data_IF_996789813167
#
_entry.id   IF_996789813167
#
_cell.length_a   1.000
_cell.length_b   1.000
_cell.length_c   1.000
_cell.angle_alpha   90.00
_cell.angle_beta   90.00
_cell.angle_gamma   90.00
#
_symmetry.space_group_name_H-M   'P 1'
#
loop_
_entity.id
_entity.type
_entity.pdbx_description
1 polymer ?
#
# COMPACT_ATOMS: atom_id res chain seq x y z
N UNK A 1 -2.23 -21.53 -15.50
CA UNK A 1 -2.13 -23.10 -14.49
C UNK A 1 -1.74 -22.32 -12.99
N UNK A 2 -1.96 -21.47 -12.80
CA UNK A 2 -1.63 -21.01 -11.20
C UNK A 2 -2.63 -20.73 -9.93
N UNK A 3 -3.48 -20.78 -10.55
CA UNK A 3 -4.61 -20.14 -9.17
C UNK A 3 -5.34 -21.22 -8.56
N UNK A 4 -4.47 -22.45 -8.48
CA UNK A 4 -4.95 -23.76 -7.64
C UNK A 4 -4.46 -23.04 -6.35
N UNK A 5 -3.64 -22.95 -6.01
CA UNK A 5 -2.49 -22.73 -5.07
C UNK A 5 -2.18 -21.20 -4.48
N UNK A 6 -3.64 -20.63 -4.48
CA UNK A 6 -3.74 -19.31 -3.42
C UNK A 6 -3.90 -19.77 -2.32
N UNK A 7 -3.12 -19.11 -1.25
CA UNK A 7 -2.92 -19.44 -0.32
C UNK A 7 -4.38 -18.67 0.35
N UNK A 8 -5.03 -19.21 1.07
CA UNK A 8 -6.08 -18.50 1.74
C UNK A 8 -6.27 -19.56 3.46
N UNK A 9 -5.87 -20.23 3.86
CA UNK A 9 -5.72 -19.93 5.46
C UNK A 9 -4.77 -18.95 5.65
N UNK A 10 -5.51 -18.70 7.11
CA UNK A 10 -5.19 -17.44 7.93
C UNK A 10 -3.98 -18.57 8.87
N UNK A 11 -2.94 -18.52 8.83
CA UNK A 11 -1.59 -19.09 9.86
C UNK A 11 -1.31 -17.87 10.71
N UNK A 12 -1.58 -16.61 10.88
CA UNK A 12 -1.38 -15.71 11.88
C UNK A 12 -2.37 -14.55 12.53
N UNK A 13 -2.52 -13.98 13.23
CA UNK A 13 -2.86 -13.24 13.79
C UNK A 13 -2.61 -11.78 14.54
N UNK A 14 -2.06 -10.62 14.06
CA UNK A 14 -1.20 -9.74 14.78
C UNK A 14 -1.91 -8.99 15.29
N UNK A 15 -2.15 -8.64 16.89
CA UNK A 15 -2.39 -7.84 17.17
C UNK A 15 -2.13 -6.80 17.93
N UNK A 16 -2.53 -5.72 18.84
CA UNK A 16 -2.20 -4.80 19.39
C UNK A 16 -2.27 -3.37 19.12
N UNK A 17 -1.92 -2.99 18.00
CA UNK A 17 -3.42 -1.90 17.69
C UNK A 17 -4.37 -1.30 18.22
N UNK A 18 -4.48 0.51 18.64
CA UNK A 18 -5.72 0.42 19.21
C UNK A 18 -6.58 1.54 17.98
N UNK A 19 -7.14 0.80 17.37
CA UNK A 19 -8.02 1.45 16.04
C UNK A 19 -6.96 1.03 14.78
N UNK A 20 -7.92 1.59 13.31
CA UNK A 20 -7.69 0.98 12.00
C UNK A 20 -6.20 1.17 11.71
N UNK A 21 -5.60 0.03 11.06
CA UNK A 21 -4.54 -0.68 10.64
C UNK A 21 -4.74 -0.23 9.09
N UNK A 22 -3.92 0.97 8.90
CA UNK A 22 -4.10 2.28 7.32
C UNK A 22 -3.31 1.48 6.77
N UNK A 23 -1.84 0.47 7.19
CA UNK A 23 -0.40 0.33 6.26
C UNK A 23 -0.07 -0.95 6.94
N UNK A 24 -0.02 -1.80 5.93
CA UNK A 24 1.07 -2.90 6.20
C UNK A 24 2.22 -3.25 4.78
N UNK A 25 3.06 -3.71 5.29
CA UNK A 25 4.35 -4.37 4.59
C UNK A 25 5.01 -5.61 5.07
N UNK A 26 5.57 -6.21 4.03
CA UNK A 26 6.77 -7.09 4.08
C UNK A 26 8.12 -6.68 4.07
N UNK A 27 9.09 -6.89 5.32
CA UNK A 27 10.65 -6.91 5.11
C UNK A 27 11.02 -7.31 4.10
N UNK A 28 11.79 -6.46 3.49
CA UNK A 28 12.27 -7.13 2.08
C UNK A 28 13.10 -8.85 2.06
N UNK A 29 13.44 -8.87 0.98
CA UNK A 29 13.86 -10.33 0.60
C UNK A 29 12.88 -11.24 1.09
N UNK A 30 13.45 -12.09 1.70
CA UNK A 30 12.47 -13.31 2.61
C UNK A 30 11.15 -13.17 2.91
N UNK A 31 10.85 -11.74 3.48
CA UNK A 31 9.38 -10.79 3.88
C UNK A 31 9.69 -11.87 5.38
N UNK A 32 10.39 -11.52 5.94
CA UNK A 32 10.26 -12.44 7.97
C UNK A 32 9.88 -12.44 8.89
N UNK A 33 9.49 -10.33 8.99
CA UNK A 33 8.88 -9.49 9.53
C UNK A 33 7.79 -8.71 8.66
N UNK A 34 6.64 -8.19 9.37
CA UNK A 34 5.79 -7.10 9.20
C UNK A 34 5.79 -6.23 9.67
N UNK A 35 6.15 -4.84 9.06
CA UNK A 35 5.91 -3.26 9.78
C UNK A 35 3.97 -3.56 9.30
N UNK A 36 3.88 -2.75 10.07
CA UNK A 36 2.26 -2.25 10.87
C UNK A 36 1.98 -0.59 10.77
N UNK A 37 1.01 0.16 9.83
CA UNK A 37 1.29 1.33 10.30
C UNK A 37 -0.53 2.32 10.86
N UNK A 38 -0.89 2.53 11.81
CA UNK A 38 -2.37 2.66 12.60
C UNK A 38 -2.32 3.97 12.35
N UNK A 39 -3.85 4.54 12.98
CA UNK A 39 -4.47 5.11 13.36
C UNK A 39 -4.12 5.33 15.30
N UNK A 40 -3.69 4.69 15.94
CA UNK A 40 -2.90 4.63 17.32
C UNK A 40 -1.22 5.79 17.45
N UNK A 41 -1.11 6.22 15.99
CA UNK A 41 0.44 7.40 15.68
C UNK A 41 1.25 6.07 15.55
N UNK A 42 1.46 4.89 15.98
CA UNK A 42 2.37 3.80 16.28
C UNK A 42 2.93 3.34 14.84
N UNK A 43 3.79 2.69 14.53
CA UNK A 43 4.30 1.67 13.81
C UNK A 43 4.90 0.67 14.48
N UNK A 44 4.37 -0.64 14.20
CA UNK A 44 4.39 -1.90 14.93
C UNK A 44 5.67 -3.11 14.05
N UNK A 45 6.87 -3.41 14.48
CA UNK A 45 7.28 -4.59 13.90
C UNK A 45 6.85 -5.85 14.55
N UNK A 46 6.44 -7.15 13.53
CA UNK A 46 6.36 -8.18 13.95
C UNK A 46 7.10 -9.44 13.51
N UNK A 47 6.88 -10.09 14.22
CA UNK A 47 7.09 -11.84 13.89
C UNK A 47 6.17 -12.57 13.52
N UNK A 48 5.60 -13.07 12.09
CA UNK A 48 4.77 -13.61 11.86
C UNK A 48 4.83 -14.84 12.09
N UNK A 49 5.48 -15.54 11.98
CA UNK A 49 5.80 -16.94 12.53
C UNK A 49 5.66 -17.23 14.00
N UNK A 50 6.03 -16.15 15.00
CA UNK A 50 6.11 -16.49 16.51
C UNK A 50 4.83 -15.22 16.93
N UNK A 51 3.97 -14.88 16.22
CA UNK A 51 3.40 -13.97 16.22
C UNK A 51 3.62 -12.48 17.28
N UNK A 52 4.91 -12.58 17.45
CA UNK A 52 5.41 -11.34 18.16
C UNK A 52 5.59 -10.39 17.92
N UNK A 53 5.14 -9.53 18.89
CA UNK A 53 5.72 -8.04 18.66
C UNK A 53 6.88 -8.09 18.81
N UNK A 54 8.15 -6.84 17.60
CA UNK A 54 9.54 -7.11 18.00
C UNK A 54 9.65 -5.52 18.58
N UNK A 55 8.94 -4.82 17.64
CA UNK A 55 9.57 -3.66 18.25
C UNK A 55 7.80 -2.03 18.12
N UNK A 56 8.20 -1.41 18.73
CA UNK A 56 7.10 -0.14 18.20
C UNK A 56 7.86 0.98 18.36
N UNK A 57 7.65 1.22 17.34
CA UNK A 57 8.05 3.18 16.81
C UNK A 57 7.10 4.01 16.95
N UNK A 58 7.26 4.96 17.96
CA UNK A 58 6.63 6.33 17.89
C UNK A 58 7.21 7.73 17.70
N UNK A 59 6.81 8.37 17.24
CA UNK A 59 7.37 9.84 16.86
C UNK A 59 5.76 10.18 16.39
N UNK A 60 5.45 9.94 15.50
CA UNK A 60 4.15 10.38 14.68
C UNK A 60 2.73 11.15 15.80
N UNK A 61 2.84 12.27 15.78
CA UNK A 61 1.54 13.18 16.24
C UNK A 61 0.43 12.98 15.79
N UNK A 62 0.42 11.98 14.61
CA UNK A 62 -0.99 11.77 14.35
C UNK A 62 -0.83 10.48 13.51
N UNK A 63 -1.99 10.09 12.73
CA UNK A 63 -2.64 8.42 12.13
C UNK A 63 -1.11 8.09 11.15
N UNK A 64 -0.68 7.00 11.13
CA UNK A 64 0.31 6.56 9.90
C UNK A 64 -0.45 6.09 8.97
N UNK A 65 -0.28 6.61 8.14
CA UNK A 65 -1.04 6.42 6.39
C UNK A 65 -0.44 5.80 5.72
N UNK A 66 0.89 5.72 5.57
CA UNK A 66 1.41 4.63 4.63
C UNK A 66 3.02 4.28 5.45
N UNK A 67 3.88 3.49 4.86
CA UNK A 67 5.23 2.36 5.08
C UNK A 67 5.85 1.84 3.95
N UNK A 68 7.08 2.28 4.09
CA UNK A 68 7.50 1.51 2.90
C UNK A 68 9.28 1.24 3.71
N UNK A 69 9.38 -0.06 3.33
CA UNK A 69 10.63 -0.68 3.60
C UNK A 69 12.31 -0.82 2.97
N UNK A 70 13.05 -0.32 3.29
CA UNK A 70 14.40 -0.15 2.08
C UNK A 70 14.59 -1.77 2.21
N UNK A 71 15.41 -1.94 0.79
CA UNK A 71 16.09 -3.31 0.35
C UNK A 71 17.29 -4.17 1.05
N UNK A 72 17.33 -3.33 2.06
CA UNK A 72 18.27 -3.74 2.89
C UNK A 72 18.00 -4.42 4.34
N UNK A 73 16.47 -3.83 4.71
CA UNK A 73 16.14 -3.89 5.84
C UNK A 73 16.71 -3.26 6.82
N UNK A 74 17.67 -2.37 6.75
CA UNK A 74 18.18 -1.57 7.71
C UNK A 74 17.72 -0.30 7.82
N UNK A 75 16.39 0.04 7.00
CA UNK A 75 15.64 1.60 7.12
C UNK A 75 14.41 0.67 6.91
N UNK A 76 13.05 1.97 7.37
CA UNK A 76 11.48 2.25 6.60
C UNK A 76 11.63 3.64 7.00
N UNK A 77 10.59 4.10 5.70
CA UNK A 77 10.13 5.13 6.03
C UNK A 77 8.75 5.13 6.36
N UNK A 78 8.43 6.20 7.20
CA UNK A 78 6.44 6.47 7.34
C UNK A 78 5.61 7.62 6.94
N UNK A 79 4.67 7.46 6.67
CA UNK A 79 4.05 9.14 6.28
C UNK A 79 2.67 9.35 7.04
N UNK A 80 2.16 10.28 7.28
CA UNK A 80 0.92 10.38 7.80
C UNK A 80 0.16 11.32 8.58
N UNK A 81 -0.44 11.94 9.48
CA UNK A 81 -1.32 13.25 9.66
C UNK A 81 -0.91 14.21 9.86
N UNK A 82 0.64 13.97 10.42
CA UNK A 82 1.40 15.39 10.64
C UNK A 82 2.37 15.96 9.57
N UNK A 83 2.08 15.85 8.62
CA UNK A 83 2.60 16.51 6.88
C UNK A 83 4.17 16.29 7.04
N UNK A 84 4.45 14.90 7.58
CA UNK A 84 6.46 14.92 7.88
C UNK A 84 6.28 13.37 6.89
N UNK A 85 7.30 12.90 6.37
CA UNK A 85 7.74 11.81 6.00
C UNK A 85 9.39 11.91 6.85
N UNK A 86 8.51 10.58 7.98
CA UNK A 86 9.95 9.89 8.60
C UNK A 86 10.92 8.61 8.06
N UNK A 87 12.12 9.04 7.86
CA UNK A 87 13.21 7.96 7.97
C UNK A 87 13.50 7.03 9.32
N UNK A 88 13.43 6.17 9.31
CA UNK A 88 14.01 4.76 10.86
C UNK A 88 14.98 4.35 10.29
N UNK A 89 15.80 4.43 11.16
CA UNK A 89 16.41 3.03 11.40
C UNK A 89 15.74 1.72 12.00
N UNK A 90 15.80 0.82 11.45
CA UNK A 90 14.78 -0.36 12.22
C UNK A 90 15.64 -1.09 13.72
N UNK A 91 16.79 -1.42 13.81
CA UNK A 91 17.23 -1.62 15.04
C UNK A 91 17.27 -0.62 16.01
N UNK A 92 17.42 0.49 16.09
CA UNK A 92 17.76 1.25 17.12
C UNK A 92 16.35 2.68 16.98
N UNK A 93 15.16 1.60 16.83
CA UNK A 93 13.83 2.16 16.84
C UNK A 93 14.15 3.93 16.60
N UNK A 94 15.10 4.35 15.84
CA UNK A 94 15.31 5.83 16.10
C UNK A 94 14.95 6.60 14.73
N UNK A 95 14.65 8.07 15.02
CA UNK A 95 14.30 9.05 13.71
C UNK A 95 15.68 9.42 13.39
N UNK A 96 15.97 8.52 11.98
CA UNK A 96 17.19 9.32 11.47
C UNK A 96 16.97 10.44 10.97
N UNK A 97 15.79 10.70 10.17
CA UNK A 97 15.56 12.01 9.64
C UNK A 97 13.59 12.17 9.50
N UNK A 98 13.52 13.39 9.48
CA UNK A 98 11.99 13.96 9.01
C UNK A 98 12.33 14.74 7.73
N UNK A 99 11.60 14.89 7.08
CA UNK A 99 11.79 15.74 5.89
C UNK A 99 10.19 16.46 5.93
N UNK A 100 10.41 17.50 6.15
CA UNK A 100 9.17 18.87 6.05
C UNK A 100 9.11 19.64 5.11
N UNK A 101 7.81 20.38 4.74
CA UNK A 101 7.62 20.87 3.40
C UNK A 101 6.33 20.60 3.14
N UNK A 102 5.68 19.34 2.85
CA UNK A 102 4.11 19.40 2.64
C UNK A 102 3.01 20.00 3.28
N UNK A 103 2.24 20.59 2.69
CA UNK A 103 1.56 21.54 3.43
C UNK A 103 0.02 21.26 4.01
N UNK A 104 -0.17 19.82 3.73
CA UNK A 104 -1.31 18.94 4.48
C UNK A 104 -0.54 17.40 4.75
N UNK A 105 -1.42 16.46 5.12
CA UNK A 105 -1.12 15.01 5.49
C UNK A 105 -0.34 14.34 4.12
N UNK A 106 0.21 13.63 4.24
CA UNK A 106 1.28 12.66 3.57
C UNK A 106 0.63 11.53 3.54
N UNK A 107 0.00 11.12 2.35
CA UNK A 107 -0.82 10.04 2.58
C UNK A 107 -0.34 8.57 1.92
N UNK A 108 0.58 8.73 1.22
CA UNK A 108 1.31 7.57 0.83
C UNK A 108 2.97 7.69 0.44
N UNK A 109 3.80 6.90 0.48
CA UNK A 109 5.73 7.19 0.50
C UNK A 109 6.17 5.49 -0.05
N UNK A 110 7.11 6.12 -0.65
CA UNK A 110 7.80 5.26 -1.38
C UNK A 110 9.38 5.03 -1.46
N UNK A 111 10.26 4.29 -1.47
CA UNK A 111 12.13 4.26 -1.61
C UNK A 111 12.14 3.83 -2.97
N UNK A 112 13.25 4.52 -3.30
CA UNK A 112 13.51 4.77 -5.43
C UNK A 112 15.16 4.54 -5.06
N UNK A 113 15.56 5.09 -6.07
CA UNK A 113 16.71 5.20 -6.66
C UNK A 113 17.63 4.06 -6.53
N UNK A 114 19.05 3.78 -7.00
CA UNK A 114 20.20 2.73 -6.01
C UNK A 114 20.26 3.10 -5.18
N UNK A 115 19.59 1.58 -4.29
CA UNK A 115 20.12 1.52 -3.00
C UNK A 115 19.05 2.50 -2.00
N UNK A 116 18.10 2.57 -2.53
CA UNK A 116 16.75 3.39 -2.07
C UNK A 116 17.28 4.90 -1.48
N UNK A 117 18.11 5.49 -2.32
CA UNK A 117 19.17 6.64 -2.23
C UNK A 117 17.56 7.63 -2.49
N UNK A 118 16.40 7.46 -2.48
CA UNK A 118 15.50 8.45 -3.47
C UNK A 118 14.43 7.85 -2.21
N UNK A 119 13.43 8.65 -1.44
CA UNK A 119 11.58 8.81 -1.07
C UNK A 119 11.38 9.48 -1.54
N UNK A 120 10.32 9.23 -2.03
CA UNK A 120 9.18 10.03 -3.26
C UNK A 120 7.90 9.50 -2.22
N UNK A 121 7.03 10.88 -1.81
CA UNK A 121 5.88 11.12 -0.81
C UNK A 121 4.58 11.55 -2.05
N UNK A 122 3.59 11.22 -1.77
CA UNK A 122 2.41 11.81 -2.58
C UNK A 122 1.88 12.40 -0.98
N UNK A 123 1.12 13.72 -1.50
CA UNK A 123 0.29 14.48 -0.36
C UNK A 123 -1.23 15.27 -0.62
N UNK A 124 -1.63 15.09 0.18
CA UNK A 124 -3.56 15.71 0.35
C UNK A 124 -3.20 16.87 -0.26
N UNK A 125 -1.54 17.44 -0.04
CA UNK A 125 -1.96 18.88 -0.57
C UNK A 125 -1.65 18.78 -2.48
N UNK A 126 -1.88 17.80 -2.89
CA UNK A 126 -1.85 17.79 -4.45
C UNK A 126 -0.49 17.98 -5.00
N UNK A 127 0.40 17.50 -4.32
CA UNK A 127 2.17 17.53 -4.71
C UNK A 127 2.47 15.86 -4.61
N UNK A 128 3.34 15.53 -5.26
CA UNK A 128 4.57 14.57 -5.07
C UNK A 128 5.67 15.05 -4.97
N UNK A 129 6.31 14.38 -3.57
CA UNK A 129 7.53 15.15 -3.69
C UNK A 129 9.15 14.09 -3.28
N UNK A 130 9.84 14.85 -3.79
CA UNK A 130 10.98 13.53 -3.82
C UNK A 130 12.55 14.19 -3.20
N UNK A 131 12.90 12.93 -1.95
CA UNK A 131 13.82 13.48 -1.39
C UNK A 131 14.90 12.66 -1.37
N UNK A 132 16.13 13.54 -1.13
CA UNK A 132 17.61 12.53 -0.54
C UNK A 132 17.73 11.86 0.82
N UNK A 133 17.69 10.92 0.69
CA UNK A 133 17.63 9.66 1.88
C UNK A 133 18.73 9.98 1.95
N UNK A 134 20.00 10.64 1.41
CA UNK A 134 21.46 10.23 2.15
C UNK A 134 21.68 11.66 2.42
N UNK A 135 21.31 12.90 1.96
CA UNK A 135 21.75 14.40 2.11
C UNK A 135 21.51 14.60 3.00
N UNK A 136 21.91 15.73 3.89
CA UNK A 136 21.54 16.42 5.44
C UNK A 136 20.57 17.21 4.77
N UNK A 137 19.99 17.63 3.90
CA UNK A 137 18.96 18.49 3.03
C UNK A 137 17.41 17.96 3.69
N UNK A 138 16.82 18.76 4.79
CA UNK A 138 15.32 18.37 4.57
C UNK A 138 14.54 19.38 3.83
N UNK A 139 15.47 19.69 2.18
CA UNK A 139 14.20 20.16 1.55
C UNK A 139 13.53 19.29 0.12
N UNK A 140 13.06 19.22 -0.24
CA UNK A 140 13.10 18.19 -1.52
C UNK A 140 13.77 18.20 -2.88
N UNK A 141 14.44 17.29 -3.17
CA UNK A 141 15.46 17.63 -4.76
C UNK A 141 14.22 17.44 -5.75
N UNK A 142 13.06 17.20 -5.81
CA UNK A 142 11.92 17.47 -6.76
C UNK A 142 10.79 17.49 -6.17
N UNK A 143 9.65 18.54 -6.65
CA UNK A 143 8.58 19.01 -6.39
C UNK A 143 7.41 18.60 -8.15
N UNK A 144 6.40 17.93 -7.72
CA UNK A 144 5.47 17.38 -8.82
C UNK A 144 4.30 17.90 -8.17
N UNK A 145 3.31 19.29 -9.21
CA UNK A 145 2.02 19.65 -8.62
C UNK A 145 1.59 19.77 -9.48
N UNK A 146 1.38 18.36 -10.95
CA UNK A 146 0.27 18.72 -11.85
C UNK A 146 -1.14 18.09 -11.35
N UNK A 147 -0.81 17.22 -10.14
CA UNK A 147 -2.20 16.74 -9.40
C UNK A 147 -3.49 17.85 -9.08
N UNK A 148 -4.23 18.14 -9.53
CA UNK A 148 -5.56 18.52 -9.07
C UNK A 148 -6.16 18.85 -8.01
N UNK A 149 -5.67 17.40 -7.65
CA UNK A 149 -6.52 17.29 -6.15
C UNK A 149 -5.55 16.19 -5.25
N UNK A 150 -5.60 15.77 -3.80
CA UNK A 150 -4.92 15.04 -3.09
C UNK A 150 -4.56 13.87 -4.08
N UNK A 151 -3.01 13.74 -3.73
CA UNK A 151 -2.27 12.52 -4.27
C UNK A 151 -2.53 10.78 -2.91
N UNK A 152 -3.10 10.11 -3.50
CA UNK A 152 -3.69 9.06 -3.04
C UNK A 152 -2.64 7.92 -2.83
N UNK A 153 -1.68 7.55 -3.86
CA UNK A 153 -0.85 6.28 -4.13
C UNK A 153 0.16 7.12 -4.93
N UNK A 154 1.47 6.25 -4.17
CA UNK A 154 2.55 6.50 -5.67
C UNK A 154 3.45 4.99 -5.32
N UNK A 155 4.21 4.62 -5.99
CA UNK A 155 5.04 3.77 -6.14
C UNK A 155 6.28 4.24 -7.02
N UNK A 156 7.44 3.72 -6.68
CA UNK A 156 8.72 3.54 -7.87
C UNK A 156 8.86 2.27 -8.12
N UNK A 157 9.74 2.16 -9.67
CA UNK A 157 9.99 1.18 -10.49
C UNK A 157 11.01 1.91 -10.90
N UNK A 158 12.41 1.45 -10.76
CA UNK A 158 13.10 2.03 -11.47
C UNK A 158 13.55 3.98 -11.30
N UNK A 159 13.49 4.55 -12.55
CA UNK A 159 13.40 5.95 -12.10
C UNK A 159 11.79 6.42 -12.65
N UNK A 160 10.54 5.51 -12.91
CA UNK A 160 9.87 6.29 -13.01
C UNK A 160 8.90 5.94 -11.82
N UNK A 161 7.95 7.18 -11.27
CA UNK A 161 6.86 7.15 -10.26
C UNK A 161 5.93 7.12 -10.57
N UNK A 162 5.23 6.58 -10.33
CA UNK A 162 4.09 6.47 -10.53
C UNK A 162 3.28 7.13 -9.29
N UNK A 163 1.54 7.95 -9.68
CA UNK A 163 0.94 8.94 -8.61
C UNK A 163 -0.04 8.31 -9.11
N UNK A 164 -0.99 8.27 -8.09
CA UNK A 164 -2.36 7.78 -8.39
C UNK A 164 -3.01 8.88 -7.94
N UNK A 165 -4.10 10.01 -8.28
CA UNK A 165 -5.02 11.05 -7.11
C UNK A 165 -6.35 10.93 -7.49
N UNK A 166 -6.75 12.10 -6.41
CA UNK A 166 -8.16 11.89 -6.32
C UNK A 166 -8.98 12.24 -7.68
N UNK A 167 -8.05 13.16 -8.48
CA UNK A 167 -8.64 13.84 -9.40
C UNK A 167 -9.08 12.96 -10.69
N UNK A 168 -8.64 11.24 -10.31
CA UNK A 168 -9.02 10.74 -11.01
C UNK A 168 -8.12 10.09 -12.31
N UNK A 169 -6.87 10.77 -12.17
CA UNK A 169 -5.76 10.25 -13.20
C UNK A 169 -4.60 9.30 -12.53
N UNK A 170 -4.15 9.01 -13.01
CA UNK A 170 -2.27 8.15 -13.12
C UNK A 170 -1.69 8.93 -13.57
N UNK A 171 -0.64 9.58 -13.30
CA UNK A 171 0.57 10.32 -13.56
C UNK A 171 1.83 9.33 -13.53
N UNK A 172 2.96 9.31 -14.57
CA UNK A 172 3.81 8.40 -14.15
C UNK A 172 5.16 9.42 -14.40
N UNK A 173 6.02 9.78 -13.82
CA UNK A 173 6.77 10.88 -13.79
C UNK A 173 8.32 10.16 -14.03
N UNK A 174 9.01 10.22 -15.32
CA UNK A 174 9.97 9.31 -15.71
C UNK A 174 11.63 10.82 -15.12
N UNK A 175 12.00 10.34 -13.99
CA UNK A 175 12.90 11.05 -13.47
C UNK A 175 13.89 11.41 -13.95
N UNK A 176 14.02 10.28 -14.97
CA UNK A 176 15.70 10.91 -15.63
C UNK A 176 15.78 11.46 -17.11
N UNK A 177 14.31 10.68 -17.72
CA UNK A 177 13.73 12.20 -19.24
C UNK A 177 13.06 13.42 -18.41
N UNK A 178 12.63 13.77 -17.12
CA UNK A 178 11.83 14.48 -16.92
C UNK A 178 10.69 14.84 -17.63
N UNK A 179 10.35 13.54 -18.57
CA UNK A 179 8.63 13.51 -18.70
C UNK A 179 7.52 12.85 -17.99
N UNK A 180 6.38 13.65 -18.07
CA UNK A 180 5.02 12.54 -17.83
C UNK A 180 4.23 12.51 -18.51
N UNK A 181 3.60 11.11 -17.96
CA UNK A 181 2.58 10.52 -18.54
C UNK A 181 1.28 10.96 -18.09
N UNK A 182 0.14 10.79 -18.21
CA UNK A 182 -1.28 11.11 -18.06
C UNK A 182 -2.11 10.21 -18.31
N UNK A 183 -2.78 8.97 -17.46
CA UNK A 183 -3.89 8.08 -17.93
C UNK A 183 -4.95 8.87 -17.16
N UNK A 184 -6.26 9.06 -17.71
CA UNK A 184 -7.28 8.92 -17.23
C UNK A 184 -8.66 8.44 -17.11
N UNK A 185 -8.64 8.23 -15.64
CA UNK A 185 -9.22 7.05 -15.11
C UNK A 185 -10.98 6.75 -15.01
N UNK A 186 -11.01 8.73 -15.15
CA UNK A 186 -12.61 8.70 -14.35
C UNK A 186 -12.94 8.82 -12.93
N UNK A 187 -12.48 8.35 -12.67
CA UNK A 187 -12.49 7.56 -10.50
C UNK A 187 -11.54 8.05 -10.17
N UNK A 188 -11.78 8.16 -8.81
CA UNK A 188 -10.64 8.76 -7.74
C UNK A 188 -9.98 7.59 -7.51
N UNK A 189 -8.47 7.30 -7.54
CA UNK A 189 -7.24 6.67 -7.31
C UNK A 189 -7.27 6.28 -5.81
N UNK A 190 -7.08 5.09 -5.55
CA UNK A 190 -7.15 4.27 -3.76
C UNK A 190 -5.56 3.63 -4.48
N UNK A 191 -5.37 3.22 -5.46
CA UNK A 191 -4.11 1.78 -5.10
C UNK A 191 -3.69 2.33 -6.67
N UNK A 192 -2.08 2.35 -6.88
CA UNK A 192 -1.05 1.85 -8.30
C UNK A 192 0.18 1.08 -7.72
N UNK A 193 -0.01 0.13 -8.53
CA UNK A 193 0.86 -0.96 -7.98
C UNK A 193 1.46 -1.44 -9.58
N UNK A 194 2.90 -1.03 -9.98
CA UNK A 194 3.19 -1.74 -11.20
C UNK A 194 3.64 -3.22 -11.37
N UNK A 195 3.52 -3.70 -12.34
CA UNK A 195 3.65 -5.22 -12.66
C UNK A 195 5.48 -5.00 -12.54
N UNK A 196 6.00 -6.57 -12.32
CA UNK A 196 7.55 -7.08 -12.31
C UNK A 196 7.61 -6.69 -13.61
N UNK A 197 7.39 -6.64 -14.81
CA UNK A 197 8.30 -6.71 -16.01
C UNK A 197 7.98 -5.27 -15.94
N UNK A 198 7.17 -4.25 -15.24
CA UNK A 198 6.94 -2.72 -15.50
C UNK A 198 5.97 -2.17 -16.95
N UNK A 199 5.96 -3.34 -17.68
CA UNK A 199 5.07 -2.88 -18.74
C UNK A 199 3.44 -2.63 -18.56
N UNK A 200 3.01 -3.33 -17.39
CA UNK A 200 1.73 -2.65 -17.26
C UNK A 200 1.66 -2.27 -15.53
N UNK A 201 0.34 -1.77 -14.91
CA UNK A 201 0.04 -1.41 -13.68
C UNK A 201 -1.28 -1.79 -13.76
N UNK A 202 -1.40 -1.91 -11.93
CA UNK A 202 -2.46 -2.56 -11.14
C UNK A 202 -3.08 -1.18 -11.08
N UNK A 203 -4.60 -0.34 -11.04
CA UNK A 203 -5.08 0.20 -10.49
C UNK A 203 -6.17 0.43 -9.57
N UNK A 204 -6.49 0.83 -8.39
CA UNK A 204 -7.58 0.72 -7.97
C UNK A 204 -8.52 2.01 -7.91
N UNK A 205 -9.89 2.36 -8.30
CA UNK A 205 -10.67 3.27 -7.84
C UNK A 205 -11.65 2.81 -7.37
N UNK A 206 -12.24 4.53 -6.77
CA UNK A 206 -13.57 4.74 -6.26
C UNK A 206 -14.77 4.41 -7.01
N UNK A 207 -15.11 3.77 -7.83
CA UNK A 207 -15.61 2.98 -8.50
C UNK A 207 -16.21 1.81 -8.26
N UNK A 208 -15.35 1.16 -7.20
CA UNK A 208 -15.96 0.07 -6.97
C UNK A 208 -14.67 -1.19 -8.27
N UNK A 209 -13.86 -0.70 -8.87
CA UNK A 209 -13.01 -1.25 -9.93
C UNK A 209 -11.94 -1.06 -9.88
N UNK A 210 -11.28 -2.21 -10.00
CA UNK A 210 -9.65 -2.20 -10.69
C UNK A 210 -9.29 -2.75 -11.71
N UNK A 211 -8.01 -2.34 -12.15
CA UNK A 211 -8.06 -2.12 -13.52
C UNK A 211 -6.54 -2.56 -13.81
N UNK A 212 -6.36 -3.53 -14.70
CA UNK A 212 -4.99 -3.31 -15.53
C UNK A 212 -4.76 -2.49 -16.75
N UNK A 213 -3.38 -1.59 -16.32
CA UNK A 213 -3.26 -0.78 -17.56
C UNK A 213 -2.49 -0.90 -18.39
N UNK A 214 -1.92 -0.87 -19.87
CA UNK A 214 -0.75 -1.20 -20.48
C UNK A 214 -0.23 0.12 -20.07
N UNK A 215 1.30 -0.28 -19.72
CA UNK A 215 1.66 1.31 -19.69
C UNK A 215 2.42 1.85 -21.04
N UNK A 216 2.98 1.09 -22.07
CA UNK A 216 2.82 2.03 -23.32
C UNK A 216 1.75 2.96 -23.93
N UNK A 217 0.79 2.10 -24.36
CA UNK A 217 -0.35 2.75 -24.95
C UNK A 217 -1.09 3.67 -24.15
N UNK A 218 -1.44 3.29 -22.34
CA UNK A 218 -2.59 3.80 -21.81
C UNK A 218 -4.08 3.34 -21.49
N UNK A 219 -4.06 1.86 -22.04
CA UNK A 219 -4.89 1.07 -22.25
C UNK A 219 -5.28 0.29 -21.38
N UNK A 220 -6.51 0.12 -21.23
CA UNK A 220 -7.30 -0.95 -19.95
C UNK A 220 -7.23 -2.33 -20.74
N UNK A 221 -5.85 -2.89 -19.80
CA UNK A 221 -6.40 -4.50 -20.38
C UNK A 221 -7.29 -5.26 -19.95
N UNK A 222 -7.28 -5.33 -18.59
CA UNK A 222 -8.50 -6.01 -18.08
C UNK A 222 -9.02 -5.34 -17.23
N UNK A 223 -10.69 -4.95 -16.47
CA UNK A 223 -11.10 -5.04 -15.52
C UNK A 223 -11.49 -5.67 -14.58
N UNK A 224 -11.82 -5.71 -13.53
CA UNK A 224 -11.95 -6.25 -12.02
C UNK A 224 -13.06 -6.21 -11.53
N UNK A 225 -14.39 -6.88 -11.74
CA UNK A 225 -15.34 -5.97 -10.76
C UNK A 225 -15.71 -7.28 -10.05
N UNK A 226 -16.63 -6.96 -8.84
CA UNK A 226 -17.70 -8.02 -8.70
C UNK A 226 -18.87 -7.20 -7.47
N UNK A 227 -20.27 -7.63 -7.91
CA UNK A 227 -21.52 -7.17 -7.41
C UNK A 227 -21.22 -7.04 -5.87
N UNK A 228 -20.41 -7.60 -5.29
CA UNK A 228 -20.33 -7.25 -3.56
C UNK A 228 -19.34 -6.98 -3.25
N UNK A 229 -17.83 -6.51 -4.24
CA UNK A 229 -16.85 -5.14 -4.05
C UNK A 229 -17.30 -4.08 -3.89
N UNK A 230 -16.95 -3.20 -2.84
CA UNK A 230 -17.20 -2.02 -2.54
C UNK A 230 -15.91 -1.59 -2.23
N UNK A 231 -15.39 -0.06 -3.27
CA UNK A 231 -14.62 0.63 -2.73
C UNK A 231 -14.73 1.62 -3.50
N UNK A 232 -16.00 2.66 -2.86
CA UNK A 232 -16.66 3.76 -2.71
C UNK A 232 -16.53 4.82 -1.87
N UNK A 233 -15.67 4.62 -0.81
CA UNK A 233 -15.82 5.92 0.37
C UNK A 233 -14.51 5.51 1.19
N UNK A 234 -13.98 4.89 1.09
CA UNK A 234 -12.36 4.43 2.06
C UNK A 234 -11.00 4.03 0.79
N UNK A 235 -10.14 4.77 1.15
CA UNK A 235 -9.14 4.55 0.55
C UNK A 235 -8.54 2.96 1.12
N UNK A 236 -9.28 2.28 0.09
CA UNK A 236 -8.70 0.42 -0.06
C UNK A 236 -7.08 0.13 -0.95
N UNK A 237 -6.30 -0.19 -0.32
CA UNK A 237 -5.61 -0.70 -1.32
C UNK A 237 -5.54 -1.90 -2.00
N UNK A 238 -4.69 -2.13 -3.15
CA UNK A 238 -4.54 -3.55 -3.87
C UNK A 238 -3.12 -3.80 -3.67
N UNK A 239 -2.51 -4.87 -4.43
CA UNK A 239 -1.62 -5.54 -5.07
C UNK A 239 -1.82 -6.97 -5.68
N UNK A 240 -0.35 -6.82 -6.37
CA UNK A 240 -0.15 -7.78 -7.43
C UNK A 240 0.41 -8.85 -6.71
N UNK A 241 0.11 -10.73 -6.85
CA UNK A 241 0.15 -11.72 -6.13
C UNK A 241 0.81 -12.80 -7.09
N UNK A 242 1.81 -13.89 -6.56
CA UNK A 242 1.85 -14.72 -7.32
C UNK A 242 2.63 -14.42 -8.83
N UNK A 243 3.76 -13.94 -8.89
CA UNK A 243 4.67 -13.32 -9.99
C UNK A 243 3.23 -12.61 -10.96
N UNK A 244 2.44 -11.77 -10.55
CA UNK A 244 1.43 -11.04 -10.94
C UNK A 244 0.33 -11.93 -11.81
N UNK A 245 0.01 -12.86 -11.33
CA UNK A 245 -0.45 -13.43 -12.25
C UNK A 245 -2.31 -13.31 -11.54
N UNK A 246 -2.03 -12.64 -10.31
CA UNK A 246 -3.44 -12.44 -9.50
C UNK A 246 -3.08 -11.26 -8.83
N UNK A 247 -4.54 -10.25 -8.29
CA UNK A 247 -5.25 -9.09 -7.99
C UNK A 247 -5.78 -9.52 -7.26
N UNK A 248 -5.25 -8.96 -6.12
CA UNK A 248 -5.35 -8.64 -4.29
C UNK A 248 -6.06 -7.49 -4.17
N UNK A 249 -7.34 -7.18 -3.47
CA UNK A 249 -8.15 -5.84 -3.12
C UNK A 249 -8.61 -6.17 -1.78
N UNK A 250 -8.57 -5.55 -0.47
CA UNK A 250 -9.55 -5.44 0.21
C UNK A 250 -10.57 -4.87 -0.18
N UNK A 251 -11.69 -4.91 0.87
CA UNK A 251 -13.39 -4.20 0.31
C UNK A 251 -13.87 -3.53 1.76
N UNK A 252 -14.51 -3.07 1.95
CA UNK A 252 -15.23 -2.22 2.72
C UNK A 252 -16.19 -2.52 3.83
N UNK A 253 -16.17 -4.03 3.13
CA UNK A 253 -17.28 -4.98 3.95
C UNK A 253 -16.59 -5.73 4.98
N UNK A 254 -15.33 -5.55 4.59
CA UNK A 254 -14.21 -6.80 5.41
C UNK A 254 -13.75 -7.96 4.72
N UNK A 255 -14.45 -7.97 3.98
CA UNK A 255 -13.91 -8.88 2.58
C UNK A 255 -12.67 -8.57 2.11
N UNK A 256 -11.50 -9.44 1.52
CA UNK A 256 -10.54 -9.60 0.75
C UNK A 256 -11.00 -9.74 -0.42
N UNK A 257 -11.06 -9.65 -1.90
CA UNK A 257 -11.04 -10.10 -3.84
C UNK A 257 -9.98 -10.70 -3.38
N UNK A 258 -9.91 -11.94 -4.75
CA UNK A 258 -8.49 -12.38 -5.54
C UNK A 258 -9.34 -12.39 -6.66
N UNK A 259 -8.65 -12.13 -7.86
CA UNK A 259 -8.97 -11.63 -8.89
C UNK A 259 -8.14 -12.58 -10.04
N UNK A 260 -8.23 -13.42 -10.63
CA UNK A 260 -7.40 -13.68 -11.79
C UNK A 260 -7.06 -13.12 -12.92
N UNK A 261 -5.68 -12.70 -12.97
CA UNK A 261 -5.25 -11.45 -13.92
C UNK A 261 -5.57 -11.64 -15.29
N UNK A 262 -5.23 -12.41 -16.07
CA UNK A 262 -5.58 -12.93 -17.29
C UNK A 262 -6.94 -13.22 -17.68
N UNK A 263 -7.75 -13.90 -16.89
CA UNK A 263 -9.26 -14.20 -17.27
C UNK A 263 -10.24 -12.96 -16.42
N UNK A 264 -9.59 -12.37 -15.66
CA UNK A 264 -10.58 -11.43 -15.03
C UNK A 264 -11.48 -11.86 -14.22
N UNK A 265 -11.76 -13.23 -13.87
CA UNK A 265 -12.88 -13.50 -12.76
C UNK A 265 -11.85 -13.55 -11.58
N UNK A 266 -13.41 -13.61 -10.53
CA UNK A 266 -13.14 -14.07 -9.08
C UNK A 266 -12.50 -14.81 -9.06
N UNK A 267 -11.91 -15.55 -8.15
CA UNK A 267 -10.86 -16.65 -7.84
C UNK A 267 -11.64 -17.19 -6.31
N UNK A 268 -11.56 -15.93 -5.69
CA UNK A 268 -11.75 -16.00 -3.91
C UNK A 268 -12.07 -14.79 -2.90
N UNK A 269 -12.83 -14.63 -2.43
CA UNK A 269 -13.20 -14.25 -1.35
C UNK A 269 -13.65 -14.71 -0.13
N UNK A 270 -12.62 -13.64 1.04
CA UNK A 270 -12.21 -14.71 1.92
C UNK A 270 -12.87 -13.22 3.34
N UNK A 271 -12.50 -13.51 3.93
CA UNK A 271 -13.37 -13.02 5.30
C UNK A 271 -11.99 -12.32 6.10
N UNK A 272 -11.86 -10.96 6.38
CA UNK A 272 -10.63 -10.80 7.55
C UNK A 272 -10.71 -11.38 9.19
N UNK A 273 -11.95 -10.93 9.34
CA UNK A 273 -12.78 -11.61 10.81
C UNK A 273 -13.07 -13.14 10.31
N UNK A 274 -13.06 -13.42 11.74
CA UNK A 274 -13.64 -15.07 11.74
C UNK A 274 -14.56 -14.75 11.55
N UNK A 275 -15.66 -16.32 11.02
CA UNK A 275 -17.15 -16.10 11.03
C UNK A 275 -17.77 -16.53 12.73
N UNK A 276 -18.06 -15.32 13.17
CA UNK A 276 -18.76 -15.58 14.35
C UNK A 276 -18.41 -13.82 15.24
N UNK A 277 -17.86 -13.66 15.05
CA UNK A 277 -17.68 -12.13 15.36
C UNK A 277 -18.60 -10.67 14.36
N UNK A 278 -19.35 -11.26 14.10
CA UNK A 278 -20.70 -10.36 13.29
C UNK A 278 -20.66 -9.15 14.70
N UNK A 279 -20.19 -8.19 15.35
CA UNK A 279 -20.25 -7.39 15.96
C UNK A 279 -21.45 -6.70 15.02
N UNK A 280 -22.80 -6.67 15.76
CA UNK A 280 -23.78 -5.78 15.29
C UNK A 280 -23.79 -4.45 14.52
N UNK A 281 -22.92 -3.53 14.31
CA UNK A 281 -22.45 -2.30 13.37
C UNK A 281 -23.16 -2.83 11.84
N UNK A 282 -24.17 -2.19 11.27
CA UNK A 282 -24.24 -2.58 10.40
C UNK A 282 -23.67 -2.54 8.73
N UNK A 283 -23.59 -3.36 8.08
CA UNK A 283 -22.63 -3.45 6.56
C UNK A 283 -22.58 -1.53 6.33
N UNK A 284 -21.07 -1.67 6.56
CA UNK A 284 -20.11 -0.42 5.93
C UNK A 284 -19.75 0.28 7.50
N UNK A 285 -19.49 -0.28 8.76
CA UNK A 285 -19.06 0.27 10.03
C UNK A 285 -17.14 0.51 9.11
N UNK A 286 -16.72 1.88 9.58
CA UNK A 286 -14.86 1.90 9.36
C UNK A 286 -14.29 0.82 10.20
N UNK A 287 -15.04 0.36 10.77
CA UNK A 287 -14.13 -0.64 11.74
C UNK A 287 -14.05 -2.64 10.93
N UNK A 288 -15.13 -2.23 9.66
CA UNK A 288 -15.07 -3.53 8.79
C UNK A 288 -13.89 -3.22 7.58
N UNK A 289 -13.89 -2.24 7.01
CA UNK A 289 -12.87 -1.78 6.29
C UNK A 289 -11.55 -2.54 5.74
N UNK A 290 -11.08 -3.79 5.30
CA UNK A 290 -9.79 -3.85 5.06
C UNK A 290 -8.99 -3.09 3.94
N UNK A 291 -8.14 -1.93 5.08
CA UNK A 291 -7.21 -1.22 4.19
C UNK A 291 -6.57 -1.04 3.30
N UNK A 292 -5.69 -2.00 4.00
CA UNK A 292 -4.58 -2.70 3.18
C UNK A 292 -4.58 -3.78 2.77
N UNK A 293 -3.69 -4.24 1.68
CA UNK A 293 -3.20 -5.76 1.22
C UNK A 293 -1.84 -5.54 1.01
N UNK A 294 -0.76 -6.80 1.78
CA UNK A 294 0.52 -7.12 1.08
C UNK A 294 1.00 -8.12 0.83
N UNK A 295 2.04 -8.55 -0.12
CA UNK A 295 2.29 -10.34 -1.10
C UNK A 295 3.31 -9.96 -0.64
N UNK A 296 3.47 -11.52 0.01
CA UNK A 296 5.21 -11.74 -0.05
C UNK A 296 5.23 -13.00 -1.04
N UNK A 297 6.40 -12.20 -1.64
CA UNK A 297 6.70 -13.29 -2.82
C UNK A 297 7.52 -14.64 -2.54
N UNK A 298 8.40 -14.72 -1.94
CA UNK A 298 9.21 -15.60 -1.58
C UNK A 298 8.24 -16.82 -0.89
N UNK A 299 7.87 -16.08 0.28
CA UNK A 299 6.81 -17.29 1.28
C UNK A 299 5.55 -17.49 0.50
N UNK A 300 5.20 -17.23 -0.41
CA UNK A 300 3.41 -17.30 -0.81
C UNK A 300 2.71 -16.89 0.28
N UNK A 301 3.03 -15.89 0.84
CA UNK A 301 2.06 -15.04 2.18
C UNK A 301 1.54 -13.96 1.50
N UNK A 302 0.38 -13.63 2.39
CA UNK A 302 -0.24 -12.15 1.99
C UNK A 302 -0.28 -11.96 3.49
N UNK A 303 -0.84 -10.85 3.93
CA UNK A 303 -1.68 -9.95 4.66
C UNK A 303 -2.57 -8.83 4.76
N UNK A 304 -3.69 -9.15 5.48
CA UNK A 304 -4.39 -7.85 4.96
C UNK A 304 -4.71 -7.14 6.42
N UNK A 305 -4.75 -5.58 6.37
CA UNK A 305 -5.00 -4.68 7.46
C UNK A 305 -6.72 -4.68 7.61
N UNK A 306 -6.80 -4.52 8.67
CA UNK A 306 -7.86 -4.37 9.04
C UNK A 306 -8.69 -2.83 9.79
N UNK A 307 -9.51 -2.27 9.78
CA UNK A 307 -10.40 -1.31 10.88
C UNK A 307 -10.39 -1.80 12.06
N UNK A 308 -10.67 -2.77 12.35
CA UNK A 308 -10.65 -3.62 13.86
C UNK A 308 -8.92 -3.53 14.46
N UNK A 309 -8.47 -3.17 13.78
CA UNK A 309 -7.09 -3.08 14.14
C UNK A 309 -5.56 -4.24 14.50
N UNK A 310 -6.58 -5.49 13.72
CA UNK A 310 -5.88 -6.19 13.32
C UNK A 310 -4.99 -6.45 11.87
N UNK A 311 -4.50 -7.47 11.81
CA UNK A 311 -3.50 -7.71 10.54
C UNK A 311 -3.07 -9.16 10.57
N UNK A 312 -4.05 -9.89 9.99
CA UNK A 312 -4.31 -11.33 8.95
C UNK A 312 -2.83 -11.95 8.03
N UNK A 313 -2.46 -12.59 8.67
CA UNK A 313 -1.58 -13.18 7.60
C UNK A 313 -2.09 -14.58 7.16
N UNK A 314 -2.04 -14.72 5.62
CA UNK A 314 -2.27 -15.73 5.37
C UNK A 314 -1.15 -16.53 4.53
N UNK A 315 -1.63 -17.54 3.97
CA UNK A 315 -0.70 -18.55 4.06
C UNK A 315 -0.84 -20.33 3.31
N UNK A 316 -0.27 -21.08 2.78
CA UNK A 316 -0.68 -22.39 2.48
C UNK A 316 -0.75 -23.06 4.02
N UNK A 317 -2.19 -23.67 4.19
CA UNK A 317 -2.07 -24.03 5.45
C UNK A 317 -1.22 -25.63 5.60
N UNK A 318 -1.00 -26.15 6.53
CA UNK A 318 -0.06 -27.60 6.55
C UNK A 318 -0.96 -28.95 6.47
#
# INVERSE_FOLDING_TARGET
MPAHNFPTTPIARLTGHNGPVHAVTFSAGTGQYILTGAQDRKVRLFNPATQRLIQTYSAHGYEVLDLAVSEDNARFTSVGGDKTVFLWDVPTAQTLRRFTGHAARVNTCAFGGEGDSVLVSGSYDGTVRVWDAKSRSERPIMTFSEAKDSVSAVCVRGHEVFAGSVDGRVRVYDLAMGVVEVDVLGASVTSVVPTRAGDSYLVSTLDSSLRLMDRPSGKCLQTFRHDEFGNETYRVRSTLGMADSVAISGGEDGSVFVWDVLSGKLLHRLWHKEDGDQGGGGRNSKKDVVSAVAWNQLRKQWASAGGDGEVVVWGVGD
#
